data_IF_832528885094
#
_entry.id   IF_832528885094
#
_cell.length_a   1.000
_cell.length_b   1.000
_cell.length_c   1.000
_cell.angle_alpha   90.00
_cell.angle_beta   90.00
_cell.angle_gamma   90.00
#
_symmetry.space_group_name_H-M   'P 1'
#
loop_
_entity.id
_entity.type
_entity.pdbx_description
1 polymer ?
#
# COMPACT_ATOMS: atom_id res chain seq x y z
N UNK A 1 15.96 -45.37 0.17
CA UNK A 1 15.05 -43.84 0.41
C UNK A 1 15.65 -43.01 0.52
N UNK A 2 15.34 -41.79 -0.05
CA UNK A 2 15.56 -40.77 -0.01
C UNK A 2 14.30 -39.80 0.03
N UNK A 3 14.25 -38.55 0.96
CA UNK A 3 12.86 -37.78 1.20
C UNK A 3 13.08 -37.14 0.24
N UNK A 4 11.71 -36.76 0.01
CA UNK A 4 11.44 -35.07 -0.12
C UNK A 4 9.94 -34.82 0.17
N UNK A 5 9.76 -34.37 1.97
CA UNK A 5 9.06 -33.50 2.00
C UNK A 5 8.70 -32.25 1.25
N UNK A 6 7.73 -32.21 0.61
CA UNK A 6 7.04 -31.20 -0.04
C UNK A 6 6.34 -30.49 1.70
N UNK A 7 7.43 -29.43 1.70
CA UNK A 7 7.40 -28.34 2.68
C UNK A 7 6.20 -27.68 2.10
N UNK A 8 4.97 -28.08 1.88
CA UNK A 8 4.09 -27.04 1.99
C UNK A 8 3.70 -25.94 2.80
N UNK A 9 5.05 -25.07 2.94
CA UNK A 9 5.21 -23.50 3.37
C UNK A 9 3.55 -22.89 2.94
N UNK A 10 2.85 -23.54 3.55
CA UNK A 10 1.79 -22.60 3.22
C UNK A 10 1.56 -21.41 3.27
N UNK A 11 1.57 -20.94 1.64
CA UNK A 11 1.78 -19.81 1.10
C UNK A 11 1.02 -18.13 2.21
N UNK A 12 2.15 -17.89 3.08
CA UNK A 12 1.87 -16.92 3.79
C UNK A 12 2.17 -15.65 3.60
N UNK A 13 1.96 -15.30 1.95
CA UNK A 13 1.49 -14.22 0.75
C UNK A 13 0.93 -13.28 1.42
N UNK A 14 0.45 -11.83 0.96
CA UNK A 14 -0.30 -10.96 1.45
C UNK A 14 -1.72 -11.69 0.80
N UNK A 15 -2.63 -11.84 1.08
CA UNK A 15 -3.97 -12.01 1.16
C UNK A 15 -5.05 -10.90 0.91
N UNK A 16 -5.00 -9.61 2.16
CA UNK A 16 -5.63 -8.30 2.41
C UNK A 16 -4.19 -7.17 2.69
N UNK A 17 -4.59 -6.34 1.60
CA UNK A 17 -3.79 -5.38 1.43
C UNK A 17 -4.75 -3.67 1.97
N UNK A 18 -4.79 -2.80 3.11
CA UNK A 18 -5.61 -1.96 3.45
C UNK A 18 -5.16 -0.77 3.09
N UNK A 19 -5.11 0.48 2.63
CA UNK A 19 -4.93 1.28 2.15
C UNK A 19 -5.36 2.27 3.01
N UNK A 20 -4.85 3.31 4.13
CA UNK A 20 -5.73 4.05 4.79
C UNK A 20 -5.09 5.23 4.66
N UNK A 21 -5.74 6.29 4.48
CA UNK A 21 -4.98 7.52 4.32
C UNK A 21 -5.31 9.00 6.10
N UNK A 22 -4.07 8.70 5.99
CA UNK A 22 -4.20 9.93 6.97
C UNK A 22 -4.71 11.33 6.72
N UNK A 23 -5.69 11.79 6.27
CA UNK A 23 -5.92 13.17 5.73
C UNK A 23 -6.01 13.88 6.60
N UNK A 24 -5.52 15.22 6.58
CA UNK A 24 -5.00 16.58 7.58
C UNK A 24 -7.14 16.98 6.66
N UNK A 25 -7.29 18.01 7.24
CA UNK A 25 -8.57 18.37 7.14
C UNK A 25 -9.06 19.51 5.78
N UNK A 26 -7.59 19.24 5.30
CA UNK A 26 -7.87 20.87 4.39
C UNK A 26 -7.05 20.27 2.59
N UNK A 27 -6.64 19.09 2.58
CA UNK A 27 -5.79 18.26 1.87
C UNK A 27 -5.50 19.56 0.06
N UNK A 28 -4.60 20.88 1.11
CA UNK A 28 -4.23 21.62 -0.42
C UNK A 28 -3.35 21.37 -1.02
N UNK A 29 -3.23 21.95 -2.21
CA UNK A 29 -2.40 21.57 -3.42
C UNK A 29 -0.71 21.94 -2.85
N UNK A 30 0.20 21.10 -2.81
CA UNK A 30 1.60 21.27 -2.22
C UNK A 30 1.81 20.96 -0.99
N UNK A 31 0.51 20.45 -0.39
CA UNK A 31 0.38 19.62 1.05
C UNK A 31 0.99 17.94 0.91
N UNK A 32 1.83 17.73 2.10
CA UNK A 32 2.18 16.16 2.21
C UNK A 32 0.99 15.83 2.95
N UNK A 33 0.94 14.26 1.99
CA UNK A 33 -0.12 13.52 2.43
C UNK A 33 0.99 12.10 3.57
N UNK A 34 0.14 11.67 4.48
CA UNK A 34 0.64 10.12 5.31
C UNK A 34 -0.50 9.26 4.37
N UNK A 35 0.28 8.06 4.07
CA UNK A 35 -0.75 6.88 3.82
C UNK A 35 0.15 5.80 4.41
N UNK A 36 -0.64 4.99 5.28
CA UNK A 36 -0.50 3.65 5.56
C UNK A 36 -1.30 2.67 4.64
N UNK A 37 -0.04 1.56 4.87
CA UNK A 37 -0.58 0.45 4.03
C UNK A 37 -0.93 -0.81 5.08
N UNK A 38 -1.55 -1.25 5.30
CA UNK A 38 -1.63 -2.41 6.25
C UNK A 38 -1.38 -3.60 5.41
N UNK A 39 -1.06 -4.50 5.82
CA UNK A 39 -0.65 -6.11 5.27
C UNK A 39 -0.92 -7.67 6.15
N UNK A 40 -1.92 -7.96 5.92
CA UNK A 40 -2.19 -9.58 6.19
C UNK A 40 -2.29 -10.61 5.13
N UNK A 41 -2.07 -11.62 6.10
CA UNK A 41 -2.10 -13.02 5.15
C UNK A 41 -3.48 -13.31 5.61
N UNK A 42 -3.68 -14.78 4.55
CA UNK A 42 -4.91 -15.19 4.57
C UNK A 42 -6.10 -15.92 5.65
N UNK A 43 -4.79 -15.79 7.13
CA UNK A 43 -5.29 -15.74 8.37
C UNK A 43 -5.54 -14.60 9.68
N UNK A 44 -5.94 -13.64 8.76
CA UNK A 44 -5.74 -12.33 9.61
C UNK A 44 -4.48 -12.05 10.45
N UNK A 45 -2.92 -12.45 10.23
CA UNK A 45 -2.21 -12.22 10.95
C UNK A 45 -1.71 -11.16 9.75
N UNK A 46 -0.52 -10.40 11.10
CA UNK A 46 -0.43 -9.29 9.72
C UNK A 46 1.29 -9.59 9.27
N UNK A 47 1.62 -9.00 8.02
CA UNK A 47 2.85 -9.45 7.11
C UNK A 47 4.03 -8.38 7.61
N UNK A 48 5.31 -8.74 7.99
CA UNK A 48 6.06 -7.59 8.31
C UNK A 48 7.69 -7.63 7.33
N UNK A 49 8.29 -7.69 6.84
CA UNK A 49 9.55 -7.47 5.54
C UNK A 49 8.88 -7.46 4.39
N UNK A 50 7.45 -7.58 3.87
CA UNK A 50 6.99 -7.44 2.87
C UNK A 50 7.01 -6.22 1.92
N UNK A 51 7.33 -6.42 0.35
CA UNK A 51 7.43 -5.05 0.00
C UNK A 51 5.90 -4.19 -0.90
N UNK A 52 5.35 -3.27 -0.31
CA UNK A 52 4.27 -2.68 -0.83
C UNK A 52 4.68 -1.38 -1.94
N UNK A 53 3.98 -1.87 -3.30
CA UNK A 53 3.44 -0.64 -4.60
C UNK A 53 2.63 0.10 -3.99
N UNK A 54 2.84 1.33 -3.45
CA UNK A 54 1.88 2.35 -4.06
C UNK A 54 1.61 3.19 -5.15
N UNK A 55 1.18 2.57 -5.96
CA UNK A 55 0.32 3.56 -7.41
C UNK A 55 -0.79 4.95 -7.15
N UNK A 56 0.02 5.75 -7.93
CA UNK A 56 -0.50 7.45 -7.56
C UNK A 56 -1.22 6.91 -8.94
N UNK A 57 -2.36 7.80 -9.61
CA UNK A 57 -2.62 7.99 -10.64
C UNK A 57 -3.42 9.30 -11.09
N UNK A 58 -2.60 10.50 -11.76
CA UNK A 58 -3.93 11.56 -11.81
C UNK A 58 -4.38 11.60 -12.59
N UNK A 59 -5.29 13.18 -12.78
CA UNK A 59 -6.22 13.06 -13.49
C UNK A 59 -5.93 12.81 -15.23
N UNK A 60 -4.80 12.74 -15.60
CA UNK A 60 -4.10 13.44 -17.05
C UNK A 60 -3.62 11.72 -17.30
N UNK A 61 -3.44 10.59 -16.41
CA UNK A 61 -3.15 9.46 -16.40
C UNK A 61 -1.80 8.94 -16.20
N UNK A 62 -1.28 10.28 -15.85
CA UNK A 62 0.50 9.84 -15.18
C UNK A 62 0.27 9.33 -14.35
N UNK A 63 1.22 8.29 -14.33
CA UNK A 63 1.39 7.44 -13.33
C UNK A 63 2.86 6.98 -12.46
N UNK A 64 2.60 7.63 -11.15
CA UNK A 64 4.23 7.59 -9.88
C UNK A 64 3.58 6.01 -9.45
N UNK A 65 5.03 5.39 -9.34
CA UNK A 65 5.33 4.07 -7.64
C UNK A 65 5.77 4.84 -7.06
N UNK A 66 5.62 4.27 -5.89
CA UNK A 66 6.18 4.45 -4.38
C UNK A 66 6.60 3.26 -4.28
N UNK A 67 7.48 2.79 -3.39
CA UNK A 67 7.76 1.71 -2.74
C UNK A 67 7.86 1.65 -0.99
N UNK A 68 7.63 0.81 -0.12
CA UNK A 68 7.66 1.13 0.55
C UNK A 68 8.00 -0.39 1.49
N UNK A 69 8.57 -0.75 2.50
CA UNK A 69 8.58 -2.45 3.44
C UNK A 69 7.52 -1.85 4.40
N UNK A 70 6.87 -3.48 4.58
CA UNK A 70 6.28 -3.20 6.58
C UNK A 70 7.13 -3.57 7.25
N UNK A 71 6.73 -2.81 8.52
CA UNK A 71 7.21 -2.93 9.61
C UNK A 71 6.65 -4.49 10.30
N UNK A 72 7.58 -4.55 11.99
CA UNK A 72 6.63 -5.31 12.55
C UNK A 72 5.53 -5.52 12.68
N UNK A 73 4.54 -4.39 12.61
CA UNK A 73 3.45 -4.43 12.92
C UNK A 73 1.82 -4.32 11.71
N UNK A 74 3.49 -4.86 10.43
CA UNK A 74 2.58 -4.94 9.25
C UNK A 74 2.56 -3.81 8.45
N UNK A 75 2.93 -2.27 8.49
CA UNK A 75 2.67 -1.44 8.20
C UNK A 75 3.58 -1.09 7.60
N UNK A 76 3.46 -0.67 5.78
CA UNK A 76 4.50 0.16 5.22
C UNK A 76 3.62 1.97 4.97
N UNK A 77 4.29 2.55 5.58
CA UNK A 77 4.11 4.06 5.69
C UNK A 77 5.32 4.64 4.62
N UNK A 78 3.65 5.44 3.96
CA UNK A 78 4.28 6.73 2.62
C UNK A 78 3.93 8.15 3.30
N UNK A 79 5.00 8.58 3.65
CA UNK A 79 5.13 10.21 4.57
C UNK A 79 5.43 11.20 3.49
N UNK A 80 5.86 11.20 1.93
CA UNK A 80 6.03 12.05 0.99
C UNK A 80 5.40 12.05 -0.01
N UNK A 81 3.86 12.02 -0.11
CA UNK A 81 2.58 11.93 -0.91
C UNK A 81 2.58 13.28 -1.32
N UNK A 82 3.06 14.22 -1.87
CA UNK A 82 2.84 15.52 -2.43
C UNK A 82 1.02 15.82 -3.11
N UNK A 83 0.41 16.22 -2.45
CA UNK A 83 -0.66 16.26 -3.80
C UNK A 83 -0.53 17.47 -4.62
N UNK A 84 -0.71 17.03 -6.23
CA UNK A 84 -0.15 17.76 -7.01
C UNK A 84 -1.55 18.12 -7.81
N UNK A 85 -2.72 17.79 -7.20
CA UNK A 85 -4.41 18.16 -7.71
C UNK A 85 -5.03 16.71 -7.52
N UNK A 86 -6.16 16.21 -7.87
CA UNK A 86 -6.76 15.21 -8.01
C UNK A 86 -5.94 13.46 -8.12
N UNK A 87 -5.97 13.04 -7.02
CA UNK A 87 -5.11 11.49 -7.99
C UNK A 87 -5.83 10.65 -6.71
N UNK A 88 -5.67 9.50 -7.24
CA UNK A 88 -6.26 7.73 -7.26
C UNK A 88 -4.94 6.88 -6.69
N UNK A 89 -4.93 6.42 -5.50
CA UNK A 89 -4.01 5.69 -4.78
C UNK A 89 -4.67 3.77 -4.59
N UNK A 90 -3.55 3.34 -5.47
CA UNK A 90 -3.77 1.76 -4.87
C UNK A 90 -2.10 1.38 -4.62
N UNK A 91 -2.77 0.53 -3.40
CA UNK A 91 -1.55 -0.38 -3.12
C UNK A 91 -1.70 -1.69 -3.64
N UNK A 92 -0.23 -1.89 -3.80
CA UNK A 92 -0.47 -3.71 -4.51
C UNK A 92 0.99 -4.09 -3.72
N UNK A 93 0.22 -5.50 -3.18
CA UNK A 93 1.28 -6.56 -2.75
C UNK A 93 1.10 -7.70 -3.26
N UNK A 94 2.28 -8.50 -4.28
CA UNK A 94 2.19 -9.94 -4.54
C UNK A 94 0.93 -9.82 -5.60
N UNK A 95 0.70 -8.76 -6.57
CA UNK A 95 -0.87 -9.09 -6.90
C UNK A 95 -2.00 -8.26 -6.44
N UNK A 96 -1.75 -8.66 -5.01
CA UNK A 96 -3.31 -8.26 -4.47
C UNK A 96 -3.07 -6.59 -4.24
N UNK A 97 -4.66 -6.02 -4.32
CA UNK A 97 -4.60 -4.69 -4.29
C UNK A 97 -5.61 -4.69 -3.28
N UNK A 98 -5.17 -2.87 -2.68
CA UNK A 98 -6.13 -2.41 -1.92
C UNK A 98 -7.13 -2.09 -2.16
N UNK A 99 -7.84 -1.41 -1.86
CA UNK A 99 -8.91 -0.47 -1.86
C UNK A 99 -7.83 0.94 -2.83
N UNK A 100 -8.98 1.59 -3.60
CA UNK A 100 -8.55 2.92 -3.88
C UNK A 100 -8.89 4.03 -2.91
N UNK A 101 -8.07 5.09 -3.01
CA UNK A 101 -8.34 5.98 -2.13
C UNK A 101 -7.99 7.37 -3.11
N UNK A 102 -9.36 7.89 -3.36
CA UNK A 102 -8.75 9.59 -4.03
C UNK A 102 -9.02 10.95 -3.11
N UNK A 103 -7.42 11.69 -3.54
CA UNK A 103 -7.36 12.56 -2.89
C UNK A 103 -7.63 13.70 -3.85
N UNK A 104 -8.55 14.47 -3.51
CA UNK A 104 -8.71 15.67 -4.16
C UNK A 104 -7.89 17.24 -3.64
N UNK A 105 -7.14 17.34 -4.62
CA UNK A 105 -6.42 18.65 -4.39
C UNK A 105 -7.18 20.18 -3.98
N UNK A 106 -7.06 20.60 -3.07
CA UNK A 106 -8.12 22.21 -2.86
C UNK A 106 -6.92 23.05 -3.19
N UNK A 107 -7.42 24.34 -3.61
CA UNK A 107 -7.25 25.36 -4.44
C UNK A 107 -7.09 26.61 -2.98
#
# INVERSE_FOLDING_TARGET
>A
AEASGSADSGDAGASVVILDPMLTTENPIGAVQVLDVQVFDASGAVLSGVSVQLVAVDTTGTTTTLSAITDATGIAGFTAVTITGDTEYIAVVDGVSSNAIDITGLS
#
